data_IF_840361842850
#
_entry.id   IF_840361842850
#
_cell.length_a   1.000
_cell.length_b   1.000
_cell.length_c   1.000
_cell.angle_alpha   90.00
_cell.angle_beta   90.00
_cell.angle_gamma   90.00
#
_symmetry.space_group_name_H-M   'P 1'
#
loop_
_entity.id
_entity.type
_entity.pdbx_description
1 polymer ?
#
# COMPACT_ATOMS: atom_id res chain seq x y z
N UNK A 1 9.11 -26.01 6.88
CA UNK A 1 8.33 -25.23 6.19
C UNK A 1 9.59 -24.08 5.44
N UNK A 2 9.22 -23.91 4.23
CA UNK A 2 9.68 -22.98 3.21
C UNK A 2 9.71 -21.31 3.90
N UNK A 3 10.95 -21.06 4.04
CA UNK A 3 10.78 -19.71 4.45
C UNK A 3 10.38 -18.62 3.13
N UNK A 4 9.77 -17.73 3.77
CA UNK A 4 8.85 -16.55 2.64
C UNK A 4 9.79 -15.77 2.09
N UNK A 5 10.26 -15.70 0.91
CA UNK A 5 10.97 -14.73 0.37
C UNK A 5 10.52 -13.03 0.72
N UNK A 6 11.00 -12.16 0.78
CA UNK A 6 10.82 -10.79 0.79
C UNK A 6 11.62 -10.25 -0.17
N UNK A 7 10.81 -9.56 -1.17
CA UNK A 7 12.02 -8.58 -2.36
C UNK A 7 11.45 -7.08 -2.17
N UNK A 8 11.93 -6.06 -2.26
CA UNK A 8 12.12 -4.76 -2.06
C UNK A 8 11.93 -4.25 -3.69
N UNK A 9 10.85 -3.66 -3.96
CA UNK A 9 10.90 -2.98 -5.26
C UNK A 9 11.93 -1.28 -5.31
N UNK A 10 12.45 -1.60 -5.88
CA UNK A 10 13.69 -0.66 -6.50
C UNK A 10 13.65 0.39 -7.61
N UNK A 11 13.64 1.63 -7.29
CA UNK A 11 13.86 2.55 -8.87
C UNK A 11 15.33 3.14 -9.00
N UNK A 12 15.58 3.64 -9.85
CA UNK A 12 16.64 4.47 -10.00
C UNK A 12 15.89 5.82 -10.85
N UNK A 13 16.27 6.63 -10.31
CA UNK A 13 15.95 7.62 -10.34
C UNK A 13 15.95 8.20 -11.86
N UNK A 14 17.49 7.70 -12.27
CA UNK A 14 17.82 8.40 -13.35
C UNK A 14 17.16 7.42 -14.61
N UNK A 15 16.40 6.22 -14.45
CA UNK A 15 16.48 5.83 -15.37
C UNK A 15 15.15 6.27 -15.88
N UNK A 16 14.83 6.16 -16.98
CA UNK A 16 13.50 6.53 -17.83
C UNK A 16 12.17 5.60 -17.24
N UNK A 17 12.57 4.37 -17.44
CA UNK A 17 12.05 3.12 -17.75
C UNK A 17 11.46 2.85 -16.12
N UNK A 18 11.89 3.46 -15.38
CA UNK A 18 11.77 3.29 -13.84
C UNK A 18 10.77 4.06 -13.42
N UNK A 19 9.66 3.97 -12.45
CA UNK A 19 8.89 4.50 -11.62
C UNK A 19 7.55 4.48 -11.41
N UNK A 20 6.42 5.25 -11.24
CA UNK A 20 4.86 5.22 -11.24
C UNK A 20 4.85 5.56 -12.61
N UNK A 21 4.07 4.82 -13.51
CA UNK A 21 3.91 4.97 -15.10
C UNK A 21 2.41 5.34 -15.03
N UNK A 22 1.39 5.36 -13.96
CA UNK A 22 0.32 5.67 -13.04
C UNK A 22 -0.59 5.32 -12.03
N UNK A 23 -1.79 5.61 -11.43
CA UNK A 23 -2.21 5.39 -11.05
C UNK A 23 -3.67 4.28 -11.54
N UNK A 24 -3.67 3.09 -10.44
CA UNK A 24 -5.07 2.42 -10.86
C UNK A 24 -6.18 2.40 -9.94
N UNK A 25 -7.55 2.57 -10.65
CA UNK A 25 -8.75 2.90 -9.80
C UNK A 25 -8.78 0.86 -10.15
N UNK A 26 -8.78 0.41 -8.62
CA UNK A 26 -9.05 -1.48 -8.82
C UNK A 26 -9.88 -1.64 -7.54
N UNK A 27 -10.41 -3.07 -7.39
CA UNK A 27 -11.36 -3.42 -6.53
C UNK A 27 -10.45 -4.23 -5.18
N UNK A 28 -9.34 -4.35 -5.76
CA UNK A 28 -8.38 -4.84 -4.69
C UNK A 28 -7.01 -4.10 -4.31
N UNK A 29 -6.93 -3.04 -3.42
CA UNK A 29 -5.78 -1.85 -3.24
C UNK A 29 -4.82 -2.92 -2.75
N UNK A 30 -3.79 -2.96 -3.22
CA UNK A 30 -2.05 -3.55 -2.92
C UNK A 30 -2.45 -3.68 -1.21
N UNK A 31 -2.97 -2.20 -0.35
CA UNK A 31 -2.77 -1.45 1.01
C UNK A 31 -3.50 -3.06 1.76
N UNK A 32 -4.76 -3.36 1.61
CA UNK A 32 -5.84 -4.41 1.57
C UNK A 32 -5.22 -5.67 1.83
N UNK A 33 -4.03 -6.34 0.59
CA UNK A 33 -3.45 -7.74 0.33
C UNK A 33 -2.76 -8.10 1.63
N UNK A 34 -2.35 -6.74 2.00
CA UNK A 34 -1.76 -7.15 3.53
C UNK A 34 -1.98 -7.84 5.00
N UNK A 35 -3.43 -7.22 4.56
CA UNK A 35 -4.46 -8.57 5.31
C UNK A 35 -4.88 -9.70 5.17
N UNK A 36 -3.69 -10.87 5.09
CA UNK A 36 -4.21 -12.02 5.29
C UNK A 36 -5.48 -12.46 6.59
N UNK A 37 -6.37 -12.58 5.37
CA UNK A 37 -7.49 -13.36 6.48
C UNK A 37 -7.04 -13.73 7.55
N UNK A 38 -7.34 -13.07 8.63
CA UNK A 38 -7.61 -13.83 10.44
C UNK A 38 -8.46 -13.17 11.29
N UNK A 39 -9.40 -12.56 10.23
CA UNK A 39 -10.39 -12.90 10.80
C UNK A 39 -11.74 -11.93 10.33
N UNK A 40 -12.89 -12.63 9.88
CA UNK A 40 -13.89 -12.07 9.29
C UNK A 40 -14.93 -11.15 9.62
N UNK A 41 -13.80 -9.97 9.80
CA UNK A 41 -14.41 -8.79 10.02
C UNK A 41 -13.15 -7.89 10.07
N UNK A 42 -12.42 -7.61 8.61
CA UNK A 42 -11.19 -6.43 8.99
C UNK A 42 -11.97 -5.73 7.03
N UNK A 43 -12.96 -5.38 6.96
CA UNK A 43 -12.84 -4.42 5.94
C UNK A 43 -12.87 -3.10 6.73
N UNK A 44 -11.54 -2.46 6.24
CA UNK A 44 -11.61 -0.87 6.28
C UNK A 44 -9.48 -0.50 5.86
N UNK A 45 -9.79 -0.68 4.93
CA UNK A 45 -8.81 0.76 4.60
C UNK A 45 -8.61 0.57 2.97
N UNK A 46 -9.57 1.28 2.07
CA UNK A 46 -9.87 1.30 0.56
C UNK A 46 -9.70 2.40 0.12
N UNK A 47 -10.55 3.36 0.47
CA UNK A 47 -10.60 4.71 0.06
C UNK A 47 -11.39 5.21 1.15
N UNK A 48 -11.51 6.48 0.95
CA UNK A 48 -12.62 7.63 1.28
C UNK A 48 -13.06 8.98 0.76
N UNK A 49 -14.25 8.39 0.77
CA UNK A 49 -14.92 9.44 -0.70
C UNK A 49 -15.50 10.89 0.28
N UNK A 50 -15.26 12.28 -0.06
CA UNK A 50 -15.80 13.10 0.56
C UNK A 50 -16.77 14.06 -0.68
N UNK A 51 -18.16 13.75 -0.14
CA UNK A 51 -19.27 13.84 -1.22
C UNK A 51 -19.31 15.33 -1.77
N UNK A 52 -18.76 16.29 -0.49
CA UNK A 52 -19.32 17.67 -0.67
C UNK A 52 -17.53 18.27 -1.46
N UNK A 53 -16.39 17.72 -1.23
CA UNK A 53 -15.48 18.36 -2.05
C UNK A 53 -15.22 17.44 -3.64
N UNK A 54 -16.08 16.31 -3.65
CA UNK A 54 -15.86 15.43 -4.97
C UNK A 54 -14.98 14.37 -5.13
N UNK A 55 -14.27 14.06 -3.98
CA UNK A 55 -12.95 13.55 -3.62
C UNK A 55 -12.65 12.30 -3.24
N UNK A 56 -11.73 11.50 -3.81
CA UNK A 56 -11.50 10.13 -3.13
C UNK A 56 -10.19 10.28 -2.59
N UNK A 57 -9.82 9.93 -1.19
CA UNK A 57 -8.64 9.51 -0.56
C UNK A 57 -8.24 8.20 -0.65
N UNK A 58 -7.31 7.84 -0.89
CA UNK A 58 -6.54 6.17 -0.74
C UNK A 58 -5.52 6.60 -0.15
N UNK A 59 -4.60 5.04 0.44
CA UNK A 59 -3.59 4.85 0.33
C UNK A 59 -3.04 4.15 -0.58
N UNK A 60 -1.95 4.54 -1.35
CA UNK A 60 -1.73 4.49 -2.70
C UNK A 60 -0.21 3.29 -2.43
N UNK A 61 0.93 3.71 -1.01
CA UNK A 61 1.71 2.48 -0.84
C UNK A 61 1.59 2.80 0.55
N UNK A 62 1.81 1.51 1.42
CA UNK A 62 1.97 1.19 2.50
C UNK A 62 3.76 1.08 3.05
N UNK A 63 4.25 1.60 3.80
CA UNK A 63 5.62 1.98 3.95
C UNK A 63 6.26 0.51 4.93
N UNK A 64 7.17 -0.25 4.85
CA UNK A 64 8.19 -1.08 5.73
C UNK A 64 6.92 -2.95 5.75
N UNK A 65 5.73 -2.69 5.10
CA UNK A 65 4.81 -3.10 5.19
C UNK A 65 4.79 -4.18 4.39
N UNK A 66 5.02 -5.93 4.60
CA UNK A 66 5.44 -6.84 2.92
C UNK A 66 3.47 -7.13 2.90
N UNK A 67 3.63 -7.05 1.70
CA UNK A 67 2.44 -7.29 0.90
C UNK A 67 2.32 -8.71 -0.34
N UNK A 68 1.90 -9.75 0.47
CA UNK A 68 1.88 -11.15 -0.05
C UNK A 68 1.07 -11.22 -1.31
N UNK A 69 2.47 -12.14 -2.20
CA UNK A 69 1.70 -12.08 -3.70
C UNK A 69 1.78 -13.81 -4.45
N UNK A 70 1.49 -14.39 -4.60
CA UNK A 70 1.62 -15.83 -5.42
C UNK A 70 2.17 -15.46 -6.53
N UNK A 71 3.21 -16.47 -7.01
CA UNK A 71 3.43 -16.55 -8.03
C UNK A 71 2.86 -17.47 -8.89
N UNK A 72 2.21 -16.75 -10.14
CA UNK A 72 1.02 -17.38 -10.82
C UNK A 72 1.71 -18.81 -11.60
N UNK A 73 3.10 -18.89 -12.06
CA UNK A 73 3.72 -19.90 -12.62
C UNK A 73 3.93 -21.59 -11.66
N UNK A 74 4.48 -20.79 -10.40
CA UNK A 74 4.48 -21.83 -9.41
C UNK A 74 4.11 -22.04 -8.40
N UNK A 75 3.30 -21.07 -8.22
CA UNK A 75 2.68 -21.45 -6.67
C UNK A 75 3.06 -20.79 -5.47
N UNK A 76 4.63 -20.49 -5.76
CA UNK A 76 5.26 -19.39 -4.59
C UNK A 76 4.55 -18.39 -3.92
N UNK A 77 4.11 -18.63 -2.46
CA UNK A 77 4.25 -17.37 -1.77
C UNK A 77 5.27 -16.39 -1.52
N UNK A 78 5.29 -15.64 -1.59
CA UNK A 78 6.75 -14.39 -1.43
C UNK A 78 5.60 -13.18 -0.87
N UNK A 79 6.80 -11.77 -0.34
CA UNK A 79 6.36 -10.97 -0.17
C UNK A 79 6.90 -9.56 -1.06
N UNK A 80 6.21 -8.69 -1.42
CA UNK A 80 7.19 -7.38 -2.11
C UNK A 80 6.59 -6.35 -0.76
N UNK A 81 7.47 -5.46 -0.59
CA UNK A 81 7.64 -3.85 -0.03
C UNK A 81 8.36 -2.69 -0.27
N UNK A 82 7.81 -2.26 0.14
CA UNK A 82 8.31 -0.64 -0.03
C UNK A 82 8.67 -0.41 1.10
N UNK A 83 10.14 0.42 0.76
CA UNK A 83 10.95 0.67 2.28
C UNK A 83 10.42 2.28 1.95
N UNK A 84 10.54 3.12 3.40
CA UNK A 84 9.99 4.15 3.59
C UNK A 84 10.75 5.50 2.87
N UNK A 85 12.02 5.12 2.77
CA UNK A 85 13.56 5.76 1.65
C UNK A 85 13.22 5.15 0.62
N UNK A 86 12.53 4.39 -0.10
CA UNK A 86 12.33 3.96 -1.91
C UNK A 86 11.23 4.51 -2.18
N UNK A 87 9.48 4.75 -1.09
CA UNK A 87 8.41 5.32 -1.55
C UNK A 87 8.91 6.76 -1.68
N UNK A 88 9.95 7.30 -0.95
CA UNK A 88 9.91 8.50 -1.02
C UNK A 88 10.55 9.23 -2.38
N UNK A 89 11.67 8.01 -2.90
CA UNK A 89 12.18 8.49 -4.49
C UNK A 89 10.96 7.92 -5.32
N UNK A 90 10.27 7.51 -5.16
CA UNK A 90 8.99 7.47 -6.18
C UNK A 90 7.94 7.96 -6.37
N UNK A 91 7.96 8.59 -5.14
CA UNK A 91 6.68 9.75 -5.01
C UNK A 91 7.42 10.89 -5.95
N UNK A 92 8.51 11.10 -5.34
CA UNK A 92 9.29 12.20 -6.29
C UNK A 92 9.44 12.25 -7.73
N UNK A 93 10.19 10.86 -7.93
CA UNK A 93 10.44 10.56 -9.14
C UNK A 93 8.92 10.90 -9.55
N UNK A 94 7.82 10.30 -9.55
CA UNK A 94 6.33 10.11 -10.13
C UNK A 94 5.63 11.49 -9.96
N UNK A 95 5.93 12.55 -9.41
CA UNK A 95 5.20 14.17 -9.36
C UNK A 95 6.55 15.11 -10.39
N UNK A 96 7.72 14.79 -10.49
CA UNK A 96 8.77 15.13 -11.45
C UNK A 96 8.20 14.68 -13.02
N UNK A 97 7.74 13.67 -13.50
CA UNK A 97 7.18 12.64 -14.18
C UNK A 97 5.87 13.59 -15.02
N UNK A 98 5.36 14.07 -14.43
CA UNK A 98 3.90 14.32 -14.75
C UNK A 98 2.89 13.44 -14.87
N UNK A 99 3.42 12.30 -14.37
CA UNK A 99 2.26 10.91 -14.85
C UNK A 99 1.21 11.12 -13.42
N UNK A 100 1.23 12.12 -12.67
CA UNK A 100 0.08 11.64 -11.55
C UNK A 100 -1.18 12.16 -12.19
N UNK A 101 -1.80 12.35 -12.79
CA UNK A 101 -2.78 12.59 -13.58
C UNK A 101 -3.39 11.38 -14.31
N UNK A 102 -2.56 10.20 -14.73
CA UNK A 102 -2.71 9.17 -15.56
C UNK A 102 -3.37 8.11 -14.11
N UNK A 103 -4.80 7.74 -14.83
CA UNK A 103 -5.18 7.04 -13.83
C UNK A 103 -5.81 5.75 -14.52
N UNK A 104 -5.70 4.80 -14.63
CA UNK A 104 -6.11 3.18 -15.41
C UNK A 104 -7.52 2.78 -14.43
N UNK A 105 -8.10 2.20 -15.05
CA UNK A 105 -9.09 1.01 -14.69
C UNK A 105 -8.56 -0.29 -14.44
N UNK A 106 -8.62 -0.84 -12.93
CA UNK A 106 -7.81 -2.35 -12.82
C UNK A 106 -6.49 -2.83 -13.21
N UNK A 107 -5.78 -1.95 -13.47
CA UNK A 107 -4.60 -1.85 -14.00
C UNK A 107 -4.68 -2.37 -15.40
N UNK A 108 -5.66 -2.00 -16.59
CA UNK A 108 -5.87 -2.27 -17.49
C UNK A 108 -5.30 -0.76 -18.61
N UNK A 109 -5.64 -1.38 -19.95
CA UNK A 109 -4.85 -0.28 -21.08
C UNK A 109 -6.10 1.04 -20.67
N UNK A 110 -7.45 0.72 -20.15
CA UNK A 110 -8.36 1.72 -20.00
C UNK A 110 -8.28 2.79 -18.73
N UNK A 111 -7.97 4.20 -19.50
CA UNK A 111 -7.82 4.93 -19.19
C UNK A 111 -9.39 6.02 -17.96
N UNK A 112 -9.38 6.43 -16.96
CA UNK A 112 -10.50 7.56 -16.58
C UNK A 112 -9.92 8.31 -16.70
N UNK A 113 -10.62 9.40 -17.44
CA UNK A 113 -10.37 10.94 -17.39
C UNK A 113 -11.48 11.68 -16.67
N UNK A 114 -10.87 12.44 -16.75
CA UNK A 114 -11.41 13.85 -15.98
C UNK A 114 -11.38 13.66 -14.57
N UNK A 115 -9.26 12.94 -13.73
CA UNK A 115 -9.84 12.61 -12.63
C UNK A 115 -8.69 13.43 -12.36
N UNK A 116 -7.88 13.65 -11.17
CA UNK A 116 -7.11 14.85 -10.75
C UNK A 116 -6.68 14.87 -9.57
N UNK A 117 -5.23 14.83 -9.38
CA UNK A 117 -4.67 14.19 -8.04
C UNK A 117 -4.32 15.82 -7.40
N UNK A 118 -5.41 16.23 -6.24
CA UNK A 118 -5.15 17.47 -5.65
C UNK A 118 -4.65 17.78 -4.38
N UNK A 119 -4.10 16.63 -3.92
CA UNK A 119 -3.87 16.08 -2.85
C UNK A 119 -2.89 15.14 -2.51
N UNK A 120 -1.60 14.70 -1.98
CA UNK A 120 -0.63 14.19 -2.07
C UNK A 120 -0.21 14.36 -0.70
N UNK A 121 0.08 13.00 0.43
CA UNK A 121 1.58 13.04 1.50
C UNK A 121 1.58 11.78 1.57
N UNK A 122 3.48 12.13 2.68
CA UNK A 122 4.22 10.43 3.14
C UNK A 122 3.69 11.07 4.48
N UNK A 123 2.97 9.95 4.52
CA UNK A 123 3.00 9.88 6.71
C UNK A 123 3.86 10.01 7.31
N UNK A 124 4.04 11.16 8.73
CA UNK A 124 5.26 11.02 9.24
C UNK A 124 4.50 11.69 10.72
N UNK A 125 5.01 10.56 11.43
CA UNK A 125 4.38 10.57 12.68
C UNK A 125 4.86 11.26 13.59
N UNK A 126 3.25 12.02 14.04
CA UNK A 126 3.14 13.74 15.35
C UNK A 126 3.79 14.40 13.96
N UNK A 127 3.79 14.28 12.74
CA UNK A 127 3.64 15.98 11.54
C UNK A 127 2.82 15.85 10.71
N UNK A 128 2.76 14.59 9.85
CA UNK A 128 1.78 14.50 8.65
C UNK A 128 0.89 13.09 8.89
N UNK A 129 0.04 13.21 9.87
CA UNK A 129 -0.96 12.05 9.77
C UNK A 129 -1.84 12.28 9.15
N UNK A 130 -2.80 11.04 8.45
CA UNK A 130 -4.06 10.57 7.47
C UNK A 130 -4.78 10.94 8.77
N UNK A 131 -5.85 11.85 8.12
CA UNK A 131 -6.89 11.91 9.08
C UNK A 131 -8.09 11.33 8.78
N UNK A 132 -7.84 10.40 7.47
CA UNK A 132 -9.24 9.27 7.26
C UNK A 132 -8.25 7.66 7.85
N UNK A 133 -6.84 7.47 7.84
CA UNK A 133 -6.42 6.31 7.78
C UNK A 133 -5.71 6.10 9.13
N UNK A 134 -5.93 5.81 9.83
CA UNK A 134 -5.14 5.41 11.26
C UNK A 134 -4.24 3.99 11.05
N UNK A 135 -3.39 4.86 12.11
CA UNK A 135 -2.02 3.47 12.24
C UNK A 135 -1.55 3.26 10.85
N UNK A 136 -0.95 4.15 10.06
CA UNK A 136 -0.36 4.37 9.00
C UNK A 136 1.26 4.24 9.27
N UNK A 137 1.68 2.95 8.63
CA UNK A 137 3.66 2.83 9.19
C UNK A 137 3.65 4.64 8.84
N UNK A 138 4.72 5.30 9.57
CA UNK A 138 5.30 6.03 8.77
C UNK A 138 6.14 6.29 7.60
N UNK A 139 6.21 7.11 6.58
CA UNK A 139 6.48 6.61 4.98
C UNK A 139 5.40 6.02 4.01
N UNK A 140 4.33 5.97 4.65
CA UNK A 140 3.23 5.45 3.62
C UNK A 140 2.96 6.75 2.51
N UNK A 141 2.42 6.60 1.38
CA UNK A 141 2.06 7.49 0.30
C UNK A 141 0.51 7.19 0.27
N UNK A 142 -0.04 8.70 0.48
CA UNK A 142 -1.47 8.75 0.77
C UNK A 142 -1.87 9.70 -0.68
N UNK A 143 -2.84 9.30 -1.33
CA UNK A 143 -2.86 10.51 -2.58
C UNK A 143 -4.66 10.77 -2.78
N UNK A 144 -5.32 12.00 -2.74
CA UNK A 144 -6.28 12.43 -3.27
C UNK A 144 -6.72 12.78 -4.43
N UNK A 145 -7.99 12.58 -4.69
CA UNK A 145 -7.99 13.08 -6.40
C UNK A 145 -9.44 13.33 -6.53
N UNK A 146 -9.54 14.24 -6.83
CA UNK A 146 -10.80 15.30 -7.54
C UNK A 146 -11.29 14.95 -8.31
N UNK A 147 -12.74 14.68 -8.81
CA UNK A 147 -13.76 14.46 -9.64
C UNK A 147 -14.28 15.40 -10.17
N UNK A 148 -14.50 16.66 -10.93
CA UNK A 148 -15.16 17.65 -11.50
C UNK A 148 -16.70 16.75 -11.95
N UNK A 149 -16.73 16.14 -12.38
CA UNK A 149 -17.78 15.91 -12.64
C UNK A 149 -18.51 15.33 -11.94
N UNK A 150 -20.15 16.13 -11.28
CA UNK A 150 -20.81 14.67 -10.49
C UNK A 150 -21.31 13.82 -11.02
N UNK A 151 -21.91 13.65 -12.13
CA UNK A 151 -22.00 12.61 -12.75
C UNK A 151 -21.32 10.82 -12.50
N UNK A 152 -20.10 11.14 -13.06
CA UNK A 152 -18.85 10.54 -13.20
C UNK A 152 -18.48 10.26 -11.48
N UNK A 153 -18.46 11.07 -10.53
CA UNK A 153 -18.06 11.02 -9.24
C UNK A 153 -19.05 10.04 -8.81
N UNK A 154 -20.45 10.02 -9.03
CA UNK A 154 -21.38 9.53 -7.99
C UNK A 154 -20.99 8.35 -9.01
N UNK A 155 -20.90 8.00 -10.04
CA UNK A 155 -20.92 6.75 -10.83
C UNK A 155 -19.67 5.78 -10.55
N UNK A 156 -18.79 6.29 -10.21
CA UNK A 156 -17.50 5.78 -9.73
C UNK A 156 -17.84 5.64 -8.38
N UNK A 157 -18.33 6.44 -7.59
CA UNK A 157 -18.48 5.71 -5.92
C UNK A 157 -19.67 4.82 -6.01
N UNK A 158 -20.42 4.91 -7.10
CA UNK A 158 -21.30 3.95 -6.50
C UNK A 158 -20.82 2.20 -7.15
N UNK A 159 -19.65 2.48 -7.99
CA UNK A 159 -19.59 1.03 -8.45
C UNK A 159 -18.59 0.14 -7.56
N UNK A 160 -19.13 -1.19 -7.25
CA UNK A 160 -18.29 -1.74 -6.64
C UNK A 160 -17.09 -2.46 -6.46
N UNK A 161 -16.63 -2.18 -8.07
CA UNK A 161 -15.22 -2.91 -8.26
C UNK A 161 -14.11 -1.43 -7.85
N UNK A 162 -14.58 0.21 -7.61
CA UNK A 162 -13.44 0.59 -6.93
C UNK A 162 -13.54 0.61 -5.40
N UNK A 163 -12.78 -0.15 -4.71
CA UNK A 163 -12.10 -0.32 -3.74
C UNK A 163 -11.17 0.66 -3.22
N UNK A 164 -9.50 1.57 -4.34
CA UNK A 164 -8.78 2.30 -4.04
C UNK A 164 -8.08 2.40 -5.20
N UNK A 165 -6.86 3.08 -4.90
CA UNK A 165 -6.12 3.73 -5.55
C UNK A 165 -5.06 2.15 -5.07
N UNK A 166 -4.28 1.75 -6.56
CA UNK A 166 -2.93 0.96 -6.63
C UNK A 166 -2.14 1.95 -7.23
N UNK A 167 -0.75 1.73 -6.96
CA UNK A 167 0.04 1.88 -8.18
C UNK A 167 0.82 1.26 -9.32
N UNK A 168 0.65 1.48 -10.73
CA UNK A 168 1.55 0.48 -11.58
C UNK A 168 2.78 1.25 -11.50
N UNK A 169 3.89 0.78 -11.29
CA UNK A 169 5.36 0.93 -10.58
C UNK A 169 6.18 -0.02 -11.66
N UNK A 170 7.09 0.56 -12.84
CA UNK A 170 8.19 -0.12 -13.17
C UNK A 170 9.64 -0.14 -12.02
N UNK A 171 10.53 -1.31 -12.13
CA UNK A 171 11.30 -1.30 -11.10
C UNK A 171 12.29 -2.53 -11.17
N UNK A 172 13.19 -2.52 -10.35
CA UNK A 172 14.07 -3.93 -10.13
C UNK A 172 13.45 -4.43 -8.60
N UNK A 173 13.23 -5.59 -8.62
CA UNK A 173 12.84 -6.45 -7.14
C UNK A 173 13.85 -7.30 -7.24
N UNK A 174 14.37 -6.72 -5.74
CA UNK A 174 15.93 -7.31 -5.07
C UNK A 174 15.58 -8.14 -3.72
N UNK A 175 15.95 -9.04 -3.46
CA UNK A 175 15.44 -9.82 -2.37
C UNK A 175 16.16 -9.24 -1.31
N UNK A 176 15.24 -9.51 -0.14
CA UNK A 176 15.76 -8.52 0.89
C UNK A 176 16.30 -10.11 1.68
N UNK A 177 18.08 -9.86 2.08
CA UNK A 177 17.74 -10.41 3.28
C UNK A 177 18.25 -9.72 4.31
N UNK A 178 17.05 -9.87 5.46
CA UNK A 178 16.61 -9.47 6.69
C UNK A 178 18.19 -9.90 7.71
N UNK A 179 18.36 -9.02 7.88
CA UNK A 179 19.42 -8.52 8.87
C UNK A 179 19.31 -9.73 10.09
N UNK A 180 20.30 -10.19 10.99
CA UNK A 180 20.14 -11.09 11.88
C UNK A 180 18.93 -10.79 13.00
N UNK A 181 18.61 -9.46 12.73
CA UNK A 181 17.77 -8.80 13.97
C UNK A 181 16.57 -8.94 13.29
N UNK A 182 16.34 -8.59 11.99
CA UNK A 182 14.75 -9.04 11.56
C UNK A 182 14.80 -10.30 11.62
N UNK A 183 15.31 -11.05 11.12
CA UNK A 183 14.97 -12.75 11.18
C UNK A 183 14.58 -13.20 12.78
N UNK A 184 15.64 -12.57 14.31
CA UNK A 184 15.26 -13.03 15.58
C UNK A 184 13.47 -12.30 15.66
N UNK A 185 13.46 -11.16 15.06
CA UNK A 185 12.23 -10.57 15.24
C UNK A 185 10.97 -11.10 15.03
N UNK A 186 11.29 -11.90 13.50
CA UNK A 186 10.23 -12.99 13.61
C UNK A 186 10.24 -14.13 13.48
N UNK A 187 11.57 -14.84 14.22
CA UNK A 187 11.54 -16.15 15.48
C UNK A 187 10.46 -15.75 16.28
N UNK A 188 10.79 -14.17 17.22
CA UNK A 188 10.25 -13.92 18.27
C UNK A 188 8.53 -14.00 18.02
N UNK A 189 8.09 -13.53 16.39
CA UNK A 189 6.76 -12.87 16.80
C UNK A 189 5.97 -14.43 16.40
N UNK A 190 6.96 -15.34 15.40
CA UNK A 190 6.24 -16.50 15.74
C UNK A 190 6.47 -17.59 16.90
N UNK A 191 7.59 -17.46 18.01
CA UNK A 191 7.06 -17.94 18.78
C UNK A 191 5.88 -17.64 19.93
N UNK A 192 5.19 -16.42 20.01
CA UNK A 192 4.27 -15.27 20.37
C UNK A 192 2.79 -16.21 19.68
N UNK A 193 2.87 -16.43 18.53
CA UNK A 193 1.47 -16.84 17.79
C UNK A 193 1.27 -18.49 18.05
N UNK A 194 2.41 -19.26 18.32
CA UNK A 194 2.11 -20.03 18.46
C UNK A 194 2.03 -20.75 20.06
N UNK A 195 1.83 -19.75 20.98
CA UNK A 195 1.77 -20.10 22.33
C UNK A 195 0.52 -20.20 22.77
N UNK A 196 0.51 -20.92 23.91
CA UNK A 196 -0.66 -20.64 24.61
C UNK A 196 -1.56 -19.61 25.19
N UNK A 197 -1.01 -18.76 24.74
CA UNK A 197 -1.91 -17.27 25.13
C UNK A 197 -2.84 -17.43 24.87
N UNK A 198 -3.75 -16.75 25.26
CA UNK A 198 -4.78 -16.31 24.93
C UNK A 198 -4.24 -14.76 23.61
N UNK A 199 -5.49 -14.32 22.77
CA UNK A 199 -5.19 -13.64 21.66
C UNK A 199 -5.00 -12.10 21.62
N UNK A 200 -5.59 -11.68 23.31
CA UNK A 200 -5.10 -10.21 23.58
C UNK A 200 -3.91 -10.26 24.49
N UNK A 201 -3.59 -11.50 24.91
CA UNK A 201 -1.89 -11.23 24.95
C UNK A 201 -0.94 -11.26 24.23
N UNK A 202 -1.25 -12.06 23.02
CA UNK A 202 -0.46 -12.21 22.09
C UNK A 202 -0.31 -10.79 21.28
N UNK A 203 -1.11 -10.20 21.08
CA UNK A 203 -1.26 -9.03 20.79
C UNK A 203 -0.36 -7.72 21.60
N UNK A 204 -0.49 -7.74 22.73
CA UNK A 204 0.47 -6.89 23.22
C UNK A 204 1.71 -7.40 23.22
N UNK A 205 2.02 -8.73 23.46
CA UNK A 205 3.71 -9.24 23.15
C UNK A 205 3.96 -8.78 21.94
N UNK A 206 3.20 -8.93 20.85
CA UNK A 206 3.71 -8.45 19.53
C UNK A 206 4.24 -6.74 19.70
N UNK A 207 2.50 -6.00 19.98
CA UNK A 207 3.20 -4.95 20.04
C UNK A 207 4.27 -4.69 20.53
N UNK A 208 5.20 -4.96 21.63
CA UNK A 208 6.00 -4.65 22.40
C UNK A 208 6.96 -5.20 21.60
N UNK A 209 7.16 -6.21 20.96
CA UNK A 209 8.21 -6.28 20.05
C UNK A 209 8.37 -5.67 18.82
N UNK A 210 7.61 -5.28 18.23
CA UNK A 210 7.39 -4.07 17.06
C UNK A 210 7.60 -2.51 17.86
N UNK A 211 7.52 -2.21 18.87
CA UNK A 211 7.62 -1.47 19.27
C UNK A 211 6.75 -0.02 19.17
N UNK A 212 5.55 -0.98 18.92
CA UNK A 212 3.89 -0.32 18.64
C UNK A 212 3.16 0.01 19.74
N UNK A 213 3.33 1.42 20.38
CA UNK A 213 2.60 1.92 21.32
C UNK A 213 0.60 1.80 21.28
#
# INVERSE_FOLDING_TARGET
MQDIKIYEILIDENNEDHGIMRNSFVDYPAVEYTKLNFSKETNKLAFTANDSEQRFMSVSMIADTPIPRINELTGELYGIVFTKSEIKKIVNKFIMDGNFNEVSLQHTSEMVDGVYLVEHFITREGVTECPAFKDLPEGSYVTTYYVPNKEQYEALKADKDFNGFSIEINGMMEEMLFSQEHSMLEEKIKVILNSDLNDEQKEIKVKDILNIK
#
